data_IF_756200830005
#
_entry.id   IF_756200830005
#
_cell.length_a   1.000
_cell.length_b   1.000
_cell.length_c   1.000
_cell.angle_alpha   90.00
_cell.angle_beta   90.00
_cell.angle_gamma   90.00
#
_symmetry.space_group_name_H-M   'P 1'
#
loop_
_entity.id
_entity.type
_entity.pdbx_description
1 polymer ?
#
# COMPACT_ATOMS: atom_id res chain seq x y z
N UNK A 1 53.23 -26.18 6.43
CA UNK A 1 53.01 -24.30 6.82
C UNK A 1 51.89 -23.91 5.89
N UNK A 2 51.46 -23.45 5.15
CA UNK A 2 50.78 -23.01 3.81
C UNK A 2 49.07 -23.57 4.11
N UNK A 3 49.23 -25.07 4.33
CA UNK A 3 47.57 -25.59 4.76
C UNK A 3 46.95 -25.33 5.95
N UNK A 4 47.60 -25.10 6.72
CA UNK A 4 47.37 -24.42 8.47
C UNK A 4 47.18 -22.51 8.36
N UNK A 5 47.93 -21.89 7.42
CA UNK A 5 47.91 -20.53 7.33
C UNK A 5 46.45 -20.82 7.03
N UNK A 6 46.19 -20.85 5.62
CA UNK A 6 44.68 -21.16 4.34
C UNK A 6 43.73 -21.75 5.52
N UNK A 7 43.98 -22.59 5.96
CA UNK A 7 42.26 -23.15 6.77
C UNK A 7 42.09 -22.10 8.02
N UNK A 8 43.20 -21.78 8.68
CA UNK A 8 42.72 -20.08 9.72
C UNK A 8 42.35 -19.11 9.27
N UNK A 9 42.39 -18.92 8.13
CA UNK A 9 41.64 -17.52 7.34
C UNK A 9 40.84 -18.09 6.57
N UNK A 10 40.71 -19.10 6.03
CA UNK A 10 39.08 -19.43 5.72
C UNK A 10 38.02 -19.46 6.84
N UNK A 11 38.57 -20.09 8.40
CA UNK A 11 37.89 -20.14 9.34
C UNK A 11 37.19 -18.95 9.89
N UNK A 12 38.43 -17.95 9.68
CA UNK A 12 38.49 -16.68 10.16
C UNK A 12 37.23 -15.66 9.34
N UNK A 13 37.37 -15.69 7.88
CA UNK A 13 36.65 -15.58 6.92
C UNK A 13 34.94 -16.10 7.09
N UNK A 14 35.14 -17.38 7.35
CA UNK A 14 33.28 -18.01 7.74
C UNK A 14 32.61 -17.48 8.79
N UNK A 15 33.81 -17.51 10.05
CA UNK A 15 33.27 -16.65 11.29
C UNK A 15 32.55 -15.22 10.92
N UNK A 16 33.36 -14.48 10.26
CA UNK A 16 32.83 -13.09 9.75
C UNK A 16 31.77 -12.75 9.23
N UNK A 17 30.84 -13.88 7.83
CA UNK A 17 30.27 -14.22 7.36
C UNK A 17 29.42 -14.47 7.85
N UNK A 18 29.33 -15.79 8.79
CA UNK A 18 28.73 -15.77 10.05
C UNK A 18 27.96 -14.83 10.97
N UNK A 19 28.89 -14.02 11.21
CA UNK A 19 28.39 -12.57 12.38
C UNK A 19 27.38 -11.93 11.25
N UNK A 20 27.89 -11.05 10.32
CA UNK A 20 27.19 -10.91 9.29
C UNK A 20 25.87 -10.79 9.17
N UNK A 21 25.25 -12.48 8.82
CA UNK A 21 24.36 -12.78 8.53
C UNK A 21 23.14 -13.23 9.33
N UNK A 22 23.59 -13.48 10.72
CA UNK A 22 23.17 -13.02 11.95
C UNK A 22 22.56 -11.83 12.21
N UNK A 23 23.43 -10.25 12.13
CA UNK A 23 23.46 -9.12 12.27
C UNK A 23 22.29 -8.66 11.33
N UNK A 24 22.26 -9.09 10.09
CA UNK A 24 21.54 -8.99 8.76
C UNK A 24 20.29 -9.59 9.29
N UNK A 25 20.16 -10.86 9.89
CA UNK A 25 18.73 -11.69 9.81
C UNK A 25 18.13 -11.01 11.18
N UNK A 26 19.06 -10.41 12.54
CA UNK A 26 18.38 -9.20 13.47
C UNK A 26 17.57 -8.36 13.04
N UNK A 27 18.51 -7.42 12.19
CA UNK A 27 18.21 -5.73 11.48
C UNK A 27 16.75 -6.48 10.91
N UNK A 28 16.40 -7.20 9.54
CA UNK A 28 15.32 -7.73 9.18
C UNK A 28 14.45 -7.82 9.75
N UNK A 29 14.73 -9.02 11.14
CA UNK A 29 13.57 -8.98 12.16
C UNK A 29 12.99 -8.09 12.50
N UNK A 30 13.98 -6.95 13.41
CA UNK A 30 13.23 -6.28 14.25
C UNK A 30 12.74 -4.49 13.17
N UNK A 31 13.22 -4.74 11.70
CA UNK A 31 12.56 -3.05 11.39
C UNK A 31 11.52 -3.91 10.94
N UNK A 32 10.68 -3.03 11.61
CA UNK A 32 9.08 -2.92 11.23
C UNK A 32 8.98 -2.27 9.91
N UNK A 33 8.65 -2.71 8.57
CA UNK A 33 8.20 -2.11 7.76
C UNK A 33 7.42 -0.73 7.71
N UNK A 34 6.62 -0.53 9.05
CA UNK A 34 6.16 0.83 9.41
C UNK A 34 7.39 1.66 9.67
N UNK A 35 8.16 1.50 10.36
CA UNK A 35 8.99 2.55 11.12
C UNK A 35 9.78 3.22 10.02
N UNK A 36 9.95 2.38 9.01
CA UNK A 36 10.72 3.28 7.85
C UNK A 36 10.07 4.37 6.85
N UNK A 37 8.72 4.42 7.68
CA UNK A 37 8.34 5.77 6.71
C UNK A 37 7.58 6.90 8.24
N UNK A 38 8.33 6.44 9.57
CA UNK A 38 8.08 7.37 10.72
C UNK A 38 9.14 8.18 10.21
N UNK A 39 10.38 8.36 9.92
CA UNK A 39 11.29 9.14 9.18
C UNK A 39 11.01 9.61 7.83
N UNK A 40 9.97 9.75 7.47
CA UNK A 40 9.87 10.31 5.94
C UNK A 40 8.94 11.97 6.37
N UNK A 41 9.57 13.02 6.43
CA UNK A 41 8.63 14.31 6.67
C UNK A 41 7.68 14.49 5.54
N UNK A 42 7.94 13.57 4.97
CA UNK A 42 6.25 14.15 4.18
C UNK A 42 5.33 12.97 4.36
N UNK A 43 5.34 11.58 4.86
CA UNK A 43 4.43 11.12 5.35
C UNK A 43 4.16 11.59 7.03
N UNK A 44 4.65 12.04 7.55
CA UNK A 44 4.34 12.92 9.03
C UNK A 44 3.69 14.09 8.92
N UNK A 45 3.48 14.73 7.53
CA UNK A 45 2.25 15.69 7.18
C UNK A 45 1.19 15.41 6.72
N UNK A 46 0.88 14.12 6.60
CA UNK A 46 -0.47 13.72 5.49
C UNK A 46 -1.09 13.54 6.82
N UNK A 47 -2.80 13.33 6.65
CA UNK A 47 -4.03 13.16 7.32
C UNK A 47 -3.45 11.54 7.08
N UNK A 48 -4.24 10.90 8.29
CA UNK A 48 -4.24 9.38 8.12
C UNK A 48 -4.91 8.74 7.59
N UNK A 49 -5.83 8.63 6.38
CA UNK A 49 -6.11 8.17 5.22
C UNK A 49 -5.08 8.28 4.23
N UNK A 50 -4.36 9.31 3.73
CA UNK A 50 -3.22 10.17 2.75
C UNK A 50 -1.95 8.96 3.66
N UNK A 51 -1.77 9.34 4.55
CA UNK A 51 -1.03 8.04 5.48
C UNK A 51 -0.72 6.61 4.88
N UNK A 52 -1.86 6.40 4.67
CA UNK A 52 -2.45 4.63 4.77
C UNK A 52 -2.17 4.88 2.73
N UNK A 53 -2.47 6.02 2.09
CA UNK A 53 -2.37 5.59 0.84
C UNK A 53 -1.02 5.90 0.37
N UNK A 54 -0.21 7.29 0.66
CA UNK A 54 1.28 7.36 0.71
C UNK A 54 2.28 5.86 1.33
N UNK A 55 1.81 4.93 1.81
CA UNK A 55 2.35 3.43 2.65
C UNK A 55 2.48 2.96 1.07
N UNK A 56 0.96 2.67 0.87
CA UNK A 56 0.42 1.45 -0.07
C UNK A 56 1.25 1.77 -1.62
N UNK A 57 1.58 3.22 -2.12
CA UNK A 57 1.84 3.50 -3.41
C UNK A 57 3.35 3.38 -2.92
N UNK A 58 4.03 4.06 -1.95
CA UNK A 58 5.70 3.36 -1.89
C UNK A 58 5.78 1.82 -1.68
N UNK A 59 5.49 1.28 -1.37
CA UNK A 59 5.09 -0.63 -1.31
C UNK A 59 4.93 -1.08 -2.76
N UNK A 60 3.91 -0.38 -3.63
CA UNK A 60 3.76 -1.05 -4.96
C UNK A 60 5.20 -0.57 -5.61
N UNK A 61 5.64 0.96 -5.47
CA UNK A 61 7.09 1.30 -6.29
C UNK A 61 7.96 0.29 -5.75
N UNK A 62 7.94 -0.10 -4.63
CA UNK A 62 9.27 -1.26 -4.04
C UNK A 62 8.78 -2.61 -4.90
N UNK A 63 7.66 -2.99 -5.36
CA UNK A 63 7.53 -4.03 -5.71
C UNK A 63 6.56 -5.24 -4.55
N UNK A 64 6.51 -4.78 -3.39
CA UNK A 64 6.39 -5.46 -1.73
C UNK A 64 4.89 -5.88 -2.02
N UNK A 65 3.86 -4.82 -3.14
CA UNK A 65 2.31 -5.49 -3.06
C UNK A 65 1.47 -4.21 -4.89
N UNK A 66 0.93 -4.88 -4.97
CA UNK A 66 -0.02 -4.50 -6.31
C UNK A 66 -0.93 -3.57 -5.83
N UNK A 67 -1.08 -2.24 -6.03
CA UNK A 67 -1.86 -1.05 -5.17
C UNK A 67 -2.78 -0.41 -6.57
N UNK A 68 -4.22 -0.46 -6.31
CA UNK A 68 -5.30 0.04 -7.48
C UNK A 68 -6.05 0.99 -6.41
N UNK A 69 -6.11 2.46 -6.48
CA UNK A 69 -6.78 3.58 -6.10
C UNK A 69 -8.44 3.11 -6.72
N UNK A 70 -9.44 3.39 -6.09
CA UNK A 70 -10.72 3.41 -6.58
C UNK A 70 -11.03 4.69 -7.55
N UNK A 71 -9.75 5.67 -7.81
CA UNK A 71 -10.10 7.15 -8.17
C UNK A 71 -9.36 6.91 -9.22
N UNK A 72 -8.21 5.91 -9.73
CA UNK A 72 -7.47 5.66 -10.60
C UNK A 72 -8.44 4.76 -11.52
N UNK A 73 -9.12 3.94 -10.98
CA UNK A 73 -9.67 2.66 -11.16
C UNK A 73 -11.09 3.53 -12.27
N UNK A 74 -11.76 4.23 -11.66
CA UNK A 74 -12.87 5.33 -12.37
C UNK A 74 -11.84 6.08 -13.29
N UNK A 75 -11.03 6.79 -13.33
CA UNK A 75 -10.32 7.24 -15.09
C UNK A 75 -9.86 6.45 -16.16
N UNK A 76 -9.77 5.11 -16.08
CA UNK A 76 -9.57 3.65 -16.32
C UNK A 76 -10.48 3.38 -16.97
N UNK A 77 -11.70 3.74 -16.43
CA UNK A 77 -13.05 3.00 -17.01
C UNK A 77 -13.34 4.29 -18.15
N UNK A 78 -12.85 5.52 -17.77
CA UNK A 78 -13.53 6.46 -18.42
C UNK A 78 -12.69 6.79 -19.77
N UNK A 79 -11.12 6.29 -19.85
CA UNK A 79 -10.13 6.18 -20.86
C UNK A 79 -10.47 4.95 -21.73
N UNK A 80 -10.93 3.77 -20.80
CA UNK A 80 -11.57 2.70 -21.93
C UNK A 80 -12.55 2.73 -22.26
N UNK A 81 -13.51 3.81 -22.22
CA UNK A 81 -14.96 4.45 -23.36
C UNK A 81 -15.97 3.32 -22.29
N UNK A 82 -15.69 3.13 -21.20
CA UNK A 82 -16.77 2.35 -20.36
C UNK A 82 -17.67 3.31 -19.48
N UNK A 83 -17.51 4.28 -19.60
CA UNK A 83 -17.91 5.56 -18.53
C UNK A 83 -17.59 6.80 -18.99
N UNK A 84 -18.50 7.64 -18.90
CA UNK A 84 -18.49 9.25 -19.10
C UNK A 84 -18.08 9.98 -18.38
N UNK A 85 -17.35 10.92 -18.72
CA UNK A 85 -16.70 11.78 -17.89
C UNK A 85 -17.72 12.69 -16.64
N UNK A 86 -18.91 12.66 -17.74
CA UNK A 86 -20.11 13.29 -16.44
C UNK A 86 -20.38 12.05 -15.68
N UNK A 87 -20.63 10.74 -15.69
CA UNK A 87 -20.98 9.81 -14.87
C UNK A 87 -19.58 9.74 -13.83
N UNK A 88 -18.74 9.51 -14.11
CA UNK A 88 -17.32 9.78 -13.59
C UNK A 88 -17.41 11.07 -12.21
N UNK A 89 -17.79 12.17 -12.58
CA UNK A 89 -17.98 13.42 -12.14
C UNK A 89 -18.82 13.05 -10.84
N UNK A 90 -20.42 12.55 -11.35
CA UNK A 90 -21.18 11.95 -9.98
C UNK A 90 -20.54 10.51 -8.96
N UNK A 91 -19.17 10.25 -9.26
CA UNK A 91 -19.44 9.36 -8.21
C UNK A 91 -18.43 9.90 -7.37
N UNK A 92 -18.68 9.92 -6.18
CA UNK A 92 -17.91 10.26 -4.91
C UNK A 92 -18.40 9.30 -3.52
N UNK A 93 -17.14 8.68 -3.17
CA UNK A 93 -17.16 8.22 -1.78
C UNK A 93 -17.42 9.10 -0.65
N UNK A 94 -18.66 8.44 -0.24
CA UNK A 94 -19.26 8.81 1.14
C UNK A 94 -18.46 8.81 2.13
N UNK A 95 -18.67 9.41 3.38
CA UNK A 95 -17.38 9.71 4.31
C UNK A 95 -17.79 8.51 5.43
N UNK A 96 -18.84 7.62 5.19
CA UNK A 96 -19.08 6.55 6.04
C UNK A 96 -18.46 5.38 5.92
N UNK A 97 -18.29 4.75 6.43
CA UNK A 97 -17.41 3.06 5.98
C UNK A 97 -18.42 2.37 5.38
N UNK A 98 -19.67 2.48 5.57
CA UNK A 98 -20.37 1.69 5.15
C UNK A 98 -20.91 1.74 3.65
N UNK A 99 -20.63 2.96 3.55
CA UNK A 99 -20.88 3.50 2.11
C UNK A 99 -22.57 4.17 2.12
N UNK A 100 -23.41 4.84 3.44
CA UNK A 100 -24.58 5.19 3.64
C UNK A 100 -24.83 6.55 3.22
N UNK A 101 -23.36 7.09 2.83
CA UNK A 101 -24.07 8.34 2.06
C UNK A 101 -23.45 8.17 0.75
N UNK A 102 -23.59 7.07 0.30
CA UNK A 102 -22.77 6.97 -1.49
C UNK A 102 -24.05 7.50 -2.27
N UNK A 103 -24.13 8.19 -3.45
CA UNK A 103 -25.20 8.25 -4.01
C UNK A 103 -25.68 6.20 -4.93
N UNK A 104 -26.28 6.21 -5.62
CA UNK A 104 -26.72 4.83 -6.47
C UNK A 104 -25.71 4.82 -7.75
N UNK A 105 -25.04 6.12 -8.02
CA UNK A 105 -23.41 5.49 -9.02
C UNK A 105 -22.63 5.32 -8.38
N UNK A 106 -22.48 6.05 -7.12
CA UNK A 106 -21.66 5.35 -6.28
C UNK A 106 -21.19 4.00 -5.72
N UNK A 107 -22.30 3.29 -5.21
CA UNK A 107 -22.57 2.20 -5.06
C UNK A 107 -22.41 1.12 -6.22
N UNK A 108 -22.94 1.56 -7.01
CA UNK A 108 -22.76 0.38 -8.60
C UNK A 108 -21.56 0.42 -8.87
N UNK A 109 -20.75 1.58 -8.54
CA UNK A 109 -18.95 1.92 -9.14
C UNK A 109 -18.15 0.99 -8.31
N UNK A 110 -18.83 0.94 -6.64
CA UNK A 110 -17.89 0.54 -5.44
C UNK A 110 -18.28 -1.19 -5.56
N UNK A 111 -19.46 -1.78 -5.82
CA UNK A 111 -20.63 -2.64 -6.23
C UNK A 111 -18.88 -3.62 -7.26
N UNK A 112 -19.04 -2.41 -8.69
CA UNK A 112 -18.06 -3.40 -9.68
C UNK A 112 -16.78 -3.60 -9.81
N UNK A 113 -16.03 -2.32 -8.53
CA UNK A 113 -14.64 -2.35 -8.00
C UNK A 113 -14.63 -3.48 -7.42
N UNK A 114 -15.42 -3.71 -6.41
CA UNK A 114 -15.23 -4.76 -5.62
C UNK A 114 -14.96 -6.07 -5.87
N UNK A 115 -15.91 -6.07 -6.54
CA UNK A 115 -15.92 -7.77 -7.10
C UNK A 115 -15.08 -8.19 -8.23
N UNK A 116 -14.34 -6.80 -8.99
CA UNK A 116 -13.48 -6.80 -10.25
C UNK A 116 -11.74 -7.50 -9.29
N UNK A 117 -12.44 -6.65 -8.41
CA UNK A 117 -10.82 -6.98 -7.38
C UNK A 117 -10.59 -8.17 -6.82
N UNK A 118 -11.46 -8.43 -6.18
CA UNK A 118 -11.91 -9.65 -4.79
C UNK A 118 -11.92 -10.95 -6.20
N UNK A 119 -12.23 -10.85 -7.28
CA UNK A 119 -12.00 -11.76 -8.22
C UNK A 119 -10.72 -12.41 -8.85
N UNK A 120 -9.88 -11.21 -9.06
CA UNK A 120 -8.65 -11.19 -8.96
C UNK A 120 -7.69 -11.87 -8.15
N UNK A 121 -8.36 -11.68 -6.80
CA UNK A 121 -7.43 -11.90 -5.50
C UNK A 121 -6.77 -11.22 -4.82
N UNK A 122 -7.22 -9.57 -4.88
CA UNK A 122 -7.22 -8.30 -3.98
C UNK A 122 -7.85 -8.47 -2.61
N UNK A 123 -7.21 -7.94 -1.79
CA UNK A 123 -8.02 -7.39 -0.78
C UNK A 123 -8.45 -5.97 -1.10
N UNK A 124 -9.42 -5.89 -0.94
CA UNK A 124 -10.70 -4.49 -1.25
C UNK A 124 -10.62 -4.38 0.72
N UNK A 125 -10.16 -2.43 0.37
CA UNK A 125 -10.74 -2.29 1.87
C UNK A 125 -11.48 -0.69 1.66
N UNK A 126 -11.81 0.02 2.58
CA UNK A 126 -12.70 1.27 2.54
C UNK A 126 -12.22 1.94 4.11
N UNK A 127 -11.54 3.16 3.75
CA UNK A 127 -11.26 3.61 5.10
C UNK A 127 -12.50 4.90 5.23
N UNK A 128 -13.35 5.13 6.02
CA UNK A 128 -14.06 6.20 6.35
C UNK A 128 -13.49 7.66 6.21
N UNK A 129 -13.58 8.54 5.26
CA UNK A 129 -13.25 9.96 5.70
C UNK A 129 -14.19 11.00 7.10
N UNK A 130 -13.15 11.77 7.79
CA UNK A 130 -13.87 12.31 8.62
C UNK A 130 -13.58 13.71 8.49
N UNK A 131 -14.92 14.51 9.11
CA UNK A 131 -14.72 15.87 9.20
C UNK A 131 -14.51 16.82 10.30
N UNK A 132 -14.06 17.72 10.73
CA UNK A 132 -13.97 18.31 11.38
C UNK A 132 -15.37 19.23 11.92
N UNK A 133 -16.12 19.19 12.94
CA UNK A 133 -17.31 19.40 13.34
C UNK A 133 -17.62 21.30 12.78
N UNK A 134 -18.64 21.57 12.55
CA UNK A 134 -18.92 22.28 12.25
C UNK A 134 -17.99 23.00 10.64
N UNK A 135 -17.27 22.31 10.11
CA UNK A 135 -16.20 22.69 8.80
C UNK A 135 -16.59 21.69 7.60
N UNK A 136 -16.31 22.38 6.50
CA UNK A 136 -16.02 21.57 5.18
C UNK A 136 -14.83 20.54 5.07
N UNK A 137 -13.60 20.73 6.52
CA UNK A 137 -12.43 20.43 6.03
C UNK A 137 -12.76 19.44 7.06
N UNK A 138 -11.59 18.15 6.46
CA UNK A 138 -11.23 17.01 6.77
C UNK A 138 -10.86 16.86 7.84
N UNK A 139 -10.75 15.89 8.95
CA UNK A 139 -9.77 16.20 9.94
C UNK A 139 -9.42 14.87 10.37
N UNK A 140 -8.55 14.31 11.51
CA UNK A 140 -7.68 12.91 11.27
C UNK A 140 -7.80 12.01 9.96
N UNK A 141 -9.36 11.42 10.23
CA UNK A 141 -9.06 10.62 8.94
C UNK A 141 -9.24 10.86 7.56
N UNK A 142 -8.75 12.15 7.06
CA UNK A 142 -8.97 12.82 6.14
C UNK A 142 -10.11 12.34 4.97
N UNK A 143 -9.40 12.16 3.71
CA UNK A 143 -10.77 12.12 2.82
C UNK A 143 -10.72 10.44 2.57
N UNK A 144 -12.15 10.19 2.26
CA UNK A 144 -12.65 8.65 2.30
C UNK A 144 -11.51 8.21 0.76
N UNK A 145 -10.87 6.90 1.74
CA UNK A 145 -10.50 6.09 0.46
C UNK A 145 -10.73 4.85 0.51
N UNK A 146 -11.11 4.43 -1.21
CA UNK A 146 -11.66 2.76 -1.15
C UNK A 146 -9.75 2.59 -2.07
N UNK A 147 -10.07 1.41 -1.60
CA UNK A 147 -8.26 0.20 -2.80
C UNK A 147 -8.55 -0.53 -2.65
N UNK A 148 -7.45 -1.31 -3.51
CA UNK A 148 -7.57 -2.73 -3.57
C UNK A 148 -5.87 -2.99 -3.37
N UNK A 149 -5.55 -4.21 -2.87
CA UNK A 149 -4.23 -4.10 -2.89
C UNK A 149 -3.74 -5.65 -2.65
N UNK A 150 -2.99 -6.45 -3.32
CA UNK A 150 -2.10 -7.40 -3.20
C UNK A 150 -0.95 -7.64 -2.85
N UNK A 151 -0.58 -8.41 -2.07
CA UNK A 151 0.86 -8.97 -1.57
C UNK A 151 1.40 -9.77 -2.67
N UNK A 152 2.82 -8.94 -2.88
CA UNK A 152 3.64 -9.42 -3.72
C UNK A 152 4.66 -10.77 -3.19
N UNK A 153 4.21 -11.98 -3.18
CA UNK A 153 5.40 -13.01 -2.71
C UNK A 153 6.75 -12.82 -2.92
N UNK A 154 7.47 -13.17 -2.02
CA UNK A 154 8.67 -12.92 -1.99
C UNK A 154 9.28 -13.52 -2.98
N UNK A 155 9.19 -14.78 -3.81
CA UNK A 155 9.81 -15.43 -4.77
C UNK A 155 9.38 -15.01 -6.17
N UNK A 156 8.58 -14.04 -5.94
CA UNK A 156 7.98 -13.42 -7.32
C UNK A 156 9.10 -12.19 -7.39
N UNK A 157 9.34 -11.51 -6.33
CA UNK A 157 10.26 -10.25 -6.41
C UNK A 157 11.78 -10.26 -6.42
N UNK A 158 11.89 -11.83 -6.44
CA UNK A 158 13.37 -12.30 -6.41
C UNK A 158 13.58 -12.67 -7.86
N UNK A 159 12.56 -13.07 -9.33
CA UNK A 159 12.80 -13.49 -10.04
C UNK A 159 12.15 -12.10 -11.54
N UNK A 160 11.98 -10.84 -10.60
CA UNK A 160 11.90 -9.10 -11.16
C UNK A 160 13.24 -8.16 -11.36
#
# INVERSE_FOLDING_TARGET
>A
MTKYLISRILRSLFSVVLVIAVIMVMIYSFLDRESIFSADPTYQKLLLNSKTEHKLQQWEKYGYLDYINFNDYIQEEVKAGRMTKEEAGNIKLGKSEEGANDNEATKAAVEAFTEKYRAEGYDVERLPGSYKPGTKKYKEGGKPLLYAAKDIPLTQRLLT
#
